data_IF_337563571717
#
_entry.id   IF_337563571717
#
_cell.length_a   1.000
_cell.length_b   1.000
_cell.length_c   1.000
_cell.angle_alpha   90.00
_cell.angle_beta   90.00
_cell.angle_gamma   90.00
#
_symmetry.space_group_name_H-M   'P 1'
#
loop_
_entity.id
_entity.type
_entity.pdbx_description
1 polymer ?
#
# COMPACT_ATOMS: atom_id res chain seq x y z
N UNK A 1 -16.04 29.49 6.83
CA UNK A 1 -15.39 28.30 6.69
C UNK A 1 -15.69 26.86 7.26
N UNK A 2 -16.28 26.87 8.35
CA UNK A 2 -16.75 26.73 9.18
C UNK A 2 -18.61 26.02 9.02
N UNK A 3 -19.09 26.67 8.45
CA UNK A 3 -20.68 26.00 7.22
C UNK A 3 -20.04 25.15 6.21
N UNK A 4 -18.98 25.53 5.50
CA UNK A 4 -18.82 24.12 4.23
C UNK A 4 -18.34 23.41 4.91
N UNK A 5 -17.65 23.13 5.60
CA UNK A 5 -17.05 22.26 6.52
C UNK A 5 -18.09 21.28 7.09
N UNK A 6 -19.38 21.62 7.62
CA UNK A 6 -20.47 20.91 8.22
C UNK A 6 -21.43 20.59 7.10
N UNK A 7 -21.41 21.60 6.36
CA UNK A 7 -22.24 20.86 4.94
C UNK A 7 -21.78 19.27 4.79
N UNK A 8 -20.23 19.75 4.48
CA UNK A 8 -19.55 18.57 3.61
C UNK A 8 -19.89 17.33 5.00
N UNK A 9 -19.73 17.23 6.03
CA UNK A 9 -19.78 16.41 7.31
C UNK A 9 -21.26 16.20 6.87
N UNK A 10 -22.52 16.76 6.69
CA UNK A 10 -23.70 16.15 7.05
C UNK A 10 -23.94 15.74 5.31
N UNK A 11 -23.46 15.71 4.49
CA UNK A 11 -23.37 15.02 3.23
C UNK A 11 -22.85 13.66 2.86
N UNK A 12 -21.85 13.42 3.95
CA UNK A 12 -21.18 12.22 4.31
C UNK A 12 -22.46 11.31 4.41
N UNK A 13 -22.18 9.84 3.56
CA UNK A 13 -23.27 8.48 3.55
C UNK A 13 -21.80 7.77 3.44
N UNK A 14 -20.70 7.74 4.18
CA UNK A 14 -20.15 7.00 4.41
C UNK A 14 -19.50 6.47 5.82
N UNK A 15 -18.86 5.52 6.35
CA UNK A 15 -18.08 5.20 7.43
C UNK A 15 -18.14 6.46 8.75
N UNK A 16 -18.23 5.62 9.87
CA UNK A 16 -18.18 6.84 10.91
C UNK A 16 -16.70 6.83 11.11
N UNK A 17 -15.98 8.44 11.69
CA UNK A 17 -14.48 8.94 11.63
C UNK A 17 -13.81 7.25 12.25
N UNK A 18 -14.26 7.18 13.24
CA UNK A 18 -13.46 6.01 13.79
C UNK A 18 -13.12 4.50 12.96
N UNK A 19 -14.15 4.83 12.05
CA UNK A 19 -14.09 3.27 11.14
C UNK A 19 -13.18 3.58 10.09
N UNK A 20 -14.04 4.97 9.55
CA UNK A 20 -12.83 5.22 8.23
C UNK A 20 -11.35 5.58 8.67
N UNK A 21 -10.93 5.91 10.22
CA UNK A 21 -8.84 5.91 10.45
C UNK A 21 -8.89 4.74 10.33
N UNK A 22 -9.74 3.88 11.35
CA UNK A 22 -9.40 2.43 11.04
C UNK A 22 -9.19 1.52 9.51
N UNK A 23 -10.11 2.11 8.63
CA UNK A 23 -9.59 1.10 7.18
C UNK A 23 -8.82 1.97 6.77
N UNK A 24 -7.72 3.46 6.93
CA UNK A 24 -7.12 4.19 6.13
C UNK A 24 -5.92 3.04 6.91
N UNK A 25 -5.77 3.71 8.01
CA UNK A 25 -5.10 2.96 8.96
C UNK A 25 -4.80 1.10 8.84
N UNK A 26 -5.56 0.46 8.06
CA UNK A 26 -5.36 -0.76 8.10
C UNK A 26 -5.06 -0.92 6.59
N UNK A 27 -5.50 -0.15 5.91
CA UNK A 27 -4.41 -0.14 4.29
C UNK A 27 -3.36 0.52 4.32
N UNK A 28 -2.78 1.56 5.06
CA UNK A 28 -1.46 1.53 5.24
C UNK A 28 -0.73 0.80 5.41
N UNK A 29 -1.06 -0.41 6.83
CA UNK A 29 -0.47 -1.35 7.09
C UNK A 29 -0.55 -2.59 6.50
N UNK A 30 -1.17 -2.56 4.72
CA UNK A 30 -0.47 -3.80 4.64
C UNK A 30 0.77 -3.70 3.92
N UNK A 31 1.50 -3.17 3.48
CA UNK A 31 2.71 -2.60 3.05
C UNK A 31 3.53 -3.26 4.50
N UNK A 32 3.67 -2.61 5.33
CA UNK A 32 4.25 -3.31 6.24
C UNK A 32 4.56 -4.55 6.94
N UNK A 33 3.39 -4.93 6.93
CA UNK A 33 2.79 -6.54 7.36
C UNK A 33 3.26 -7.29 5.84
N UNK A 34 3.16 -6.65 4.81
CA UNK A 34 3.79 -7.60 3.46
C UNK A 34 5.60 -7.56 3.48
N UNK A 35 6.06 -6.31 4.31
CA UNK A 35 7.33 -6.61 3.92
C UNK A 35 7.77 -7.39 5.01
N UNK A 36 7.36 -6.65 6.68
CA UNK A 36 8.22 -7.24 7.25
C UNK A 36 7.78 -8.10 8.51
N UNK A 37 6.71 -8.93 8.01
CA UNK A 37 6.87 -10.37 7.86
C UNK A 37 6.99 -11.58 7.45
N UNK A 38 7.84 -11.12 5.78
CA UNK A 38 8.86 -11.82 5.42
C UNK A 38 9.81 -12.31 5.82
N UNK A 39 10.29 -11.05 6.84
CA UNK A 39 12.16 -11.06 7.29
C UNK A 39 12.78 -12.37 8.33
N UNK A 40 11.39 -12.64 9.08
CA UNK A 40 11.83 -14.10 9.16
C UNK A 40 12.09 -15.64 8.90
N UNK A 41 10.73 -15.04 7.70
CA UNK A 41 10.28 -16.23 6.78
C UNK A 41 11.63 -16.59 5.34
N UNK A 42 12.59 -15.88 5.70
CA UNK A 42 13.43 -15.82 4.24
C UNK A 42 14.35 -17.29 4.12
N UNK A 43 14.91 -17.98 5.79
CA UNK A 43 15.85 -18.71 5.68
C UNK A 43 14.89 -20.15 5.12
N UNK A 44 13.66 -20.35 5.73
CA UNK A 44 13.15 -21.35 5.29
C UNK A 44 12.23 -21.78 3.95
N UNK A 45 12.12 -19.91 3.02
CA UNK A 45 12.01 -20.20 1.87
C UNK A 45 13.07 -20.47 1.23
N UNK A 46 14.47 -20.06 1.39
CA UNK A 46 16.07 -20.67 1.06
C UNK A 46 15.93 -21.84 1.30
N UNK A 47 15.59 -22.28 1.93
CA UNK A 47 15.78 -24.02 2.26
C UNK A 47 14.42 -24.31 0.99
N UNK A 48 13.75 -23.75 1.36
CA UNK A 48 12.42 -24.64 0.84
C UNK A 48 12.43 -24.39 -1.05
N UNK A 49 13.12 -23.81 -1.65
CA UNK A 49 13.38 -23.15 -3.24
C UNK A 49 15.18 -23.31 -3.22
N UNK A 50 15.80 -24.17 -2.83
CA UNK A 50 17.12 -24.22 -3.06
C UNK A 50 17.74 -23.46 -3.08
N UNK A 51 17.43 -22.22 -2.40
CA UNK A 51 18.12 -20.95 -2.37
C UNK A 51 19.62 -20.90 -1.47
N UNK A 52 20.61 -20.80 -1.72
CA UNK A 52 21.72 -21.00 -0.79
C UNK A 52 22.31 -20.00 -0.56
N UNK A 53 22.36 -18.91 -1.65
CA UNK A 53 22.72 -17.21 -1.30
C UNK A 53 21.75 -16.25 0.00
N UNK A 54 22.21 -15.84 0.99
CA UNK A 54 21.57 -15.24 1.45
C UNK A 54 20.86 -14.02 1.32
N UNK A 55 21.97 -13.41 -0.06
CA UNK A 55 21.80 -12.11 -0.53
C UNK A 55 20.47 -12.06 -1.59
N UNK A 56 20.47 -13.35 -2.09
CA UNK A 56 19.44 -13.70 -3.06
C UNK A 56 18.08 -14.13 -2.95
N UNK A 57 18.13 -14.39 -1.32
CA UNK A 57 16.67 -14.47 -0.67
C UNK A 57 16.18 -13.25 -0.25
N UNK A 58 16.85 -12.02 0.04
CA UNK A 58 16.75 -10.91 0.05
C UNK A 58 15.69 -10.16 -1.31
N UNK A 59 15.93 -10.75 -2.23
CA UNK A 59 15.28 -10.33 -3.31
C UNK A 59 13.31 -10.64 -3.50
N UNK A 60 13.51 -11.44 -2.24
CA UNK A 60 11.91 -11.27 -2.06
C UNK A 60 11.17 -10.43 -1.54
N UNK A 61 11.70 -9.29 -0.63
CA UNK A 61 11.48 -8.60 -0.62
C UNK A 61 11.51 -7.58 -1.60
N UNK A 62 13.05 -7.48 -2.12
CA UNK A 62 13.54 -6.35 -2.93
C UNK A 62 12.53 -6.31 -4.30
N UNK A 63 12.06 -7.34 -4.89
CA UNK A 63 11.32 -7.65 -6.24
C UNK A 63 9.78 -6.90 -5.46
N UNK A 64 9.34 -6.98 -4.07
CA UNK A 64 8.16 -6.23 -3.93
C UNK A 64 8.40 -4.60 -3.43
N UNK A 65 9.36 -4.11 -3.21
CA UNK A 65 9.88 -2.85 -3.36
C UNK A 65 9.88 -2.32 -4.35
N UNK A 66 10.91 -3.01 -5.74
CA UNK A 66 9.97 -2.34 -7.03
C UNK A 66 9.13 -2.20 -7.32
N UNK A 67 8.13 -3.44 -7.48
CA UNK A 67 6.95 -2.80 -7.98
C UNK A 67 6.25 -1.83 -7.29
N UNK A 68 6.21 -2.07 -5.81
CA UNK A 68 5.70 -0.88 -5.32
C UNK A 68 6.30 0.34 -5.34
N UNK A 69 7.58 0.77 -5.72
CA UNK A 69 7.92 2.11 -5.99
C UNK A 69 7.29 2.43 -7.53
N UNK A 70 7.99 1.56 -8.29
CA UNK A 70 7.24 1.73 -9.56
C UNK A 70 5.97 2.15 -9.78
N UNK A 71 5.31 1.63 -9.19
CA UNK A 71 3.53 1.44 -9.21
C UNK A 71 2.86 2.91 -8.91
N UNK A 72 3.95 3.07 -7.77
CA UNK A 72 3.36 4.35 -7.09
C UNK A 72 2.80 6.10 -8.05
N UNK A 73 4.13 5.91 -9.32
CA UNK A 73 3.98 7.33 -10.12
C UNK A 73 2.83 7.08 -10.98
N UNK A 74 2.15 6.02 -10.95
CA UNK A 74 1.16 5.58 -12.08
C UNK A 74 -0.49 5.88 -11.44
N UNK A 75 -0.53 5.10 -9.79
CA UNK A 75 -1.88 5.41 -9.91
C UNK A 75 -2.18 6.27 -9.09
N UNK A 76 -1.79 7.31 -9.45
CA UNK A 76 -1.96 9.06 -8.73
C UNK A 76 -3.05 9.40 -9.85
N UNK A 77 -2.51 9.35 -11.31
CA UNK A 77 -3.36 9.65 -12.70
C UNK A 77 -4.40 8.98 -12.77
N UNK A 78 -3.92 7.44 -12.24
CA UNK A 78 -5.17 6.53 -12.61
C UNK A 78 -6.44 6.56 -11.91
N UNK A 79 -6.24 6.88 -10.25
CA UNK A 79 -6.92 7.38 -9.78
C UNK A 79 -8.19 8.93 -10.14
N UNK A 80 -7.55 9.88 -10.73
CA UNK A 80 -8.04 10.95 -11.06
C UNK A 80 -8.82 10.07 -12.41
N UNK A 81 -8.43 9.43 -12.93
CA UNK A 81 -9.45 8.61 -13.72
C UNK A 81 -10.93 7.65 -13.79
N UNK A 82 -10.66 6.84 -13.61
CA UNK A 82 -11.49 5.77 -12.60
C UNK A 82 -12.06 5.91 -11.27
N UNK A 83 -11.73 6.81 -10.43
CA UNK A 83 -12.12 7.21 -9.52
C UNK A 83 -11.45 6.20 -7.99
N UNK A 84 -11.50 6.75 -6.75
CA UNK A 84 -10.21 6.26 -5.81
C UNK A 84 -10.85 4.84 -5.43
N UNK A 85 -12.44 4.53 -4.66
CA UNK A 85 -12.52 3.47 -4.19
C UNK A 85 -12.47 2.06 -5.31
N UNK A 86 -12.88 2.55 -6.80
CA UNK A 86 -12.84 0.90 -7.37
C UNK A 86 -11.54 0.71 -7.77
N UNK A 87 -10.78 1.44 -8.00
CA UNK A 87 -9.18 1.53 -8.35
C UNK A 87 -8.64 0.63 -7.12
N UNK A 88 -8.67 1.32 -5.96
CA UNK A 88 -8.33 0.73 -4.61
C UNK A 88 -8.81 -1.27 -4.48
N UNK A 89 -10.34 -0.68 -4.72
CA UNK A 89 -10.77 -2.28 -4.83
C UNK A 89 -9.87 -3.35 -5.75
N UNK A 90 -10.20 -3.24 -6.88
CA UNK A 90 -9.51 -4.00 -8.03
C UNK A 90 -8.05 -4.06 -7.58
N UNK A 91 -7.18 -2.95 -6.71
CA UNK A 91 -5.89 -3.27 -6.65
C UNK A 91 -6.08 -4.45 -5.34
N UNK A 92 -6.44 -4.25 -4.18
CA UNK A 92 -6.66 -4.94 -3.07
C UNK A 92 -6.95 -6.08 -3.56
N UNK A 93 -7.94 -6.59 -4.64
CA UNK A 93 -8.17 -7.76 -4.78
C UNK A 93 -7.24 -8.86 -5.59
N UNK A 94 -6.38 -7.58 -6.94
CA UNK A 94 -5.17 -8.16 -7.12
C UNK A 94 -3.95 -8.47 -6.60
N UNK A 95 -3.60 -7.57 -4.74
CA UNK A 95 -3.28 -7.86 -3.81
C UNK A 95 -3.13 -8.69 -3.36
N UNK A 96 -4.11 -9.43 -3.30
CA UNK A 96 -4.60 -10.98 -2.44
C UNK A 96 -4.59 -12.18 -3.13
N UNK A 97 -4.55 -11.69 -5.02
CA UNK A 97 -4.65 -12.85 -5.30
C UNK A 97 -2.77 -12.78 -5.80
N UNK A 98 -2.28 -12.71 -5.75
CA UNK A 98 -0.74 -12.25 -6.03
C UNK A 98 -0.07 -12.99 -4.71
N UNK A 99 -0.79 -12.34 -3.53
CA UNK A 99 -0.12 -13.26 -2.31
C UNK A 99 -0.41 -14.77 -2.06
N UNK A 100 -1.39 -15.07 -2.31
CA UNK A 100 -1.76 -16.61 -2.71
C UNK A 100 -1.13 -17.24 -3.88
N UNK A 101 -0.71 -16.34 -5.12
CA UNK A 101 0.38 -17.05 -5.49
C UNK A 101 1.99 -16.97 -5.61
N UNK A 102 2.34 -16.20 -4.36
CA UNK A 102 3.18 -16.38 -3.86
C UNK A 102 3.37 -17.67 -2.71
N UNK A 103 2.04 -17.64 -2.38
CA UNK A 103 1.94 -18.93 -1.20
C UNK A 103 2.31 -19.84 -1.67
N UNK A 104 1.82 -20.35 -3.28
CA UNK A 104 1.67 -21.97 -3.65
C UNK A 104 3.22 -21.74 -4.74
N UNK A 105 3.80 -20.74 -4.54
CA UNK A 105 5.16 -20.85 -6.06
C UNK A 105 6.03 -21.89 -5.47
N UNK A 106 5.89 -22.24 -6.79
CA UNK A 106 6.65 -23.62 -6.84
C UNK A 106 8.43 -23.56 -7.39
N UNK A 107 8.91 -22.07 -7.48
CA UNK A 107 10.14 -21.64 -7.91
C UNK A 107 10.45 -20.48 -7.27
N UNK A 108 11.55 -20.34 -7.07
CA UNK A 108 11.97 -19.08 -6.79
C UNK A 108 11.81 -17.97 -7.95
N UNK A 109 11.92 -17.99 -8.85
CA UNK A 109 11.61 -17.06 -9.93
C UNK A 109 10.10 -16.72 -9.84
N UNK A 110 9.30 -17.66 -9.57
CA UNK A 110 7.64 -17.28 -9.98
C UNK A 110 7.11 -16.50 -8.33
N UNK A 111 8.03 -16.76 -7.48
CA UNK A 111 7.86 -16.11 -5.85
C UNK A 111 8.05 -14.72 -5.99
N UNK A 112 9.33 -14.82 -6.98
CA UNK A 112 9.90 -13.20 -6.87
C UNK A 112 9.09 -12.35 -7.93
N UNK A 113 8.33 -13.40 -9.08
CA UNK A 113 7.30 -12.39 -9.99
C UNK A 113 6.04 -11.94 -9.31
N UNK A 114 5.39 -12.60 -8.37
CA UNK A 114 4.44 -12.95 -7.78
C UNK A 114 4.60 -11.88 -6.85
N UNK A 115 5.73 -11.30 -6.11
CA UNK A 115 5.91 -10.73 -4.97
C UNK A 115 6.02 -9.36 -5.66
N UNK A 116 6.60 -9.18 -7.31
CA UNK A 116 6.89 -7.90 -7.87
C UNK A 116 5.33 -7.30 -8.27
N UNK A 117 4.48 -8.47 -8.69
CA UNK A 117 3.20 -7.90 -8.40
C UNK A 117 2.41 -7.86 -7.48
N UNK A 118 2.57 -7.97 -6.51
CA UNK A 118 2.10 -7.95 -5.33
C UNK A 118 2.60 -6.24 -4.66
N UNK A 119 3.74 -6.03 -5.12
CA UNK A 119 3.65 -4.97 -4.98
C UNK A 119 3.28 -4.29 -5.80
N UNK A 120 3.33 -3.93 -7.13
CA UNK A 120 2.41 -3.00 -7.54
C UNK A 120 0.99 -3.05 -7.15
N UNK A 121 0.29 -3.93 -7.26
CA UNK A 121 -0.90 -3.71 -6.26
C UNK A 121 -1.08 -2.61 -5.11
N UNK A 122 0.27 -3.31 -4.23
CA UNK A 122 -0.06 -2.47 -2.96
C UNK A 122 0.41 -0.87 -3.17
N UNK A 123 0.87 -0.58 -4.34
CA UNK A 123 1.25 0.31 -4.20
C UNK A 123 -0.29 1.41 -4.39
N UNK A 124 -1.24 1.32 -4.65
CA UNK A 124 -2.54 1.67 -4.42
C UNK A 124 -2.59 2.40 -2.91
N UNK A 125 -2.62 1.42 -1.73
CA UNK A 125 -3.22 1.73 -0.88
C UNK A 125 -2.29 2.98 -0.06
N UNK A 126 -0.72 3.22 -0.80
CA UNK A 126 -0.24 4.37 -0.06
C UNK A 126 -0.65 5.61 -0.43
N UNK A 127 -0.68 5.35 -2.26
CA UNK A 127 -1.26 6.95 -2.96
C UNK A 127 -2.74 7.17 -2.65
N UNK A 128 -3.72 6.04 -2.81
CA UNK A 128 -5.34 5.99 -2.32
C UNK A 128 -5.62 6.54 -1.05
N UNK A 129 -4.86 6.48 -0.64
CA UNK A 129 -5.49 6.55 1.07
C UNK A 129 -4.96 8.18 1.32
N UNK A 130 -4.01 8.34 0.63
CA UNK A 130 -3.35 9.91 1.09
C UNK A 130 -4.55 10.95 0.31
N UNK A 131 -4.91 10.26 -0.75
CA UNK A 131 -5.87 11.42 -1.79
C UNK A 131 -6.89 11.17 -1.54
N UNK A 132 -7.67 9.93 -0.58
CA UNK A 132 -9.46 9.78 -0.13
C UNK A 132 -9.40 10.46 1.53
N UNK A 133 -8.14 10.46 2.08
CA UNK A 133 -8.52 11.62 3.50
C UNK A 133 -8.46 13.37 2.59
N UNK A 134 -7.19 13.53 1.63
CA UNK A 134 -7.48 14.68 1.30
C UNK A 134 -8.54 15.47 0.25
N UNK A 135 -9.62 13.97 -0.29
CA UNK A 135 -10.99 14.73 -0.70
C UNK A 135 -11.48 14.86 0.43
N UNK A 136 -11.88 14.13 1.06
CA UNK A 136 -12.78 14.28 2.25
C UNK A 136 -12.19 15.60 3.48
N UNK A 137 -11.16 15.96 3.47
CA UNK A 137 -10.64 16.60 5.03
C UNK A 137 -9.43 17.27 4.39
N UNK A 138 -9.54 18.56 4.89
CA UNK A 138 -8.60 19.97 5.09
C UNK A 138 -8.31 20.32 6.03
N UNK A 139 -7.12 20.93 6.40
CA UNK A 139 -6.54 21.46 6.77
C UNK A 139 -6.30 20.99 8.18
N UNK A 140 -6.39 21.48 10.03
CA UNK A 140 -6.23 20.28 10.70
C UNK A 140 -7.14 18.89 10.90
N UNK A 141 -8.29 18.81 10.07
CA UNK A 141 -9.00 17.61 10.49
C UNK A 141 -8.45 16.51 9.32
N UNK A 142 -7.32 17.07 8.47
CA UNK A 142 -6.71 16.24 7.57
C UNK A 142 -5.18 15.77 8.40
N UNK A 143 -4.97 16.81 8.66
CA UNK A 143 -3.59 16.60 9.63
C UNK A 143 -3.86 15.17 10.67
N UNK A 144 -4.67 15.68 11.79
CA UNK A 144 -5.37 15.03 12.53
C UNK A 144 -5.45 13.13 12.44
N UNK A 145 -6.55 13.01 11.24
CA UNK A 145 -6.04 12.12 10.94
C UNK A 145 -5.04 11.29 9.88
N UNK A 146 -4.21 12.15 9.27
CA UNK A 146 -3.22 11.68 8.79
C UNK A 146 -1.90 11.17 9.77
N UNK A 147 -2.18 12.56 11.00
CA UNK A 147 -0.78 11.89 11.87
C UNK A 147 -1.52 10.47 12.75
N UNK A 148 -3.08 10.04 12.69
CA UNK A 148 -3.49 9.40 13.53
C UNK A 148 -3.21 7.75 12.79
N UNK A 149 -3.05 7.76 11.57
CA UNK A 149 -2.73 6.99 10.59
C UNK A 149 -1.41 6.55 10.27
N UNK A 150 -0.62 7.15 10.69
CA UNK A 150 0.51 7.27 10.46
C UNK A 150 1.29 6.89 11.75
N UNK A 151 0.62 7.21 12.74
CA UNK A 151 1.21 6.45 14.21
C UNK A 151 0.94 4.61 14.01
N UNK A 152 -0.32 4.08 13.41
CA UNK A 152 -0.80 3.05 13.38
C UNK A 152 0.62 2.56 12.31
N UNK A 153 0.56 2.96 11.34
CA UNK A 153 1.87 2.58 10.48
C UNK A 153 3.30 2.42 10.75
N UNK A 154 3.38 3.11 11.82
CA UNK A 154 4.82 3.16 12.58
C UNK A 154 5.02 1.97 13.63
N UNK A 155 3.90 1.50 14.11
CA UNK A 155 3.48 0.41 15.07
C UNK A 155 3.34 -1.20 14.62
N UNK A 156 3.06 -1.14 13.37
CA UNK A 156 3.05 -2.04 12.33
C UNK A 156 4.51 -2.88 12.48
N UNK A 157 5.32 -2.21 11.50
CA UNK A 157 6.69 -3.20 11.45
C UNK A 157 7.20 -3.47 12.41
N UNK A 158 6.92 -2.71 13.73
CA UNK A 158 7.45 -3.56 14.95
C UNK A 158 6.91 -4.82 15.56
N UNK A 159 5.42 -4.39 15.29
CA UNK A 159 4.75 -6.26 15.57
C UNK A 159 4.95 -7.60 14.02
N UNK A 160 4.88 -6.82 13.41
CA UNK A 160 4.92 -7.70 11.82
C UNK A 160 6.04 -8.76 11.81
N UNK A 161 6.89 -8.70 11.88
CA UNK A 161 8.49 -9.52 12.49
C UNK A 161 7.75 -10.68 13.83
N UNK A 162 7.57 -10.34 14.47
CA UNK A 162 6.89 -11.36 15.62
C UNK A 162 6.04 -12.27 14.92
N UNK A 163 4.69 -11.62 14.23
CA UNK A 163 3.81 -12.10 13.59
C UNK A 163 4.31 -13.30 13.00
N UNK A 164 5.15 -12.66 11.84
CA UNK A 164 5.65 -13.90 11.26
C UNK A 164 6.52 -15.27 11.73
N UNK A 165 7.20 -14.51 12.65
CA UNK A 165 7.77 -15.48 13.43
C UNK A 165 7.13 -16.41 14.36
N UNK A 166 5.33 -16.16 14.97
CA UNK A 166 4.78 -16.71 15.08
C UNK A 166 3.75 -18.09 14.16
N UNK A 167 3.54 -17.48 12.99
CA UNK A 167 3.63 -17.94 11.89
C UNK A 167 3.80 -19.24 11.40
N UNK A 168 5.82 -19.30 11.07
CA UNK A 168 6.48 -20.26 10.86
C UNK A 168 6.16 -20.86 12.44
N UNK A 169 6.01 -20.91 13.35
CA UNK A 169 6.13 -21.66 14.67
C UNK A 169 4.97 -22.85 14.49
N UNK A 170 4.08 -22.47 13.73
CA UNK A 170 2.61 -23.16 13.85
C UNK A 170 2.45 -23.37 12.47
N UNK A 171 3.02 -23.43 11.70
CA UNK A 171 3.22 -23.65 9.87
C UNK A 171 4.21 -23.40 9.15
N UNK A 172 3.74 -22.64 7.73
CA UNK A 172 5.32 -22.82 6.83
C UNK A 172 5.08 -21.33 6.64
N UNK A 173 6.38 -20.91 5.95
CA UNK A 173 6.48 -19.70 5.37
C UNK A 173 4.71 -18.96 4.29
N UNK A 174 4.61 -20.36 3.98
CA UNK A 174 3.35 -19.96 2.68
C UNK A 174 1.80 -19.98 3.07
N UNK A 175 2.09 -19.81 4.72
CA UNK A 175 0.35 -19.97 5.55
C UNK A 175 0.89 -18.39 6.04
N UNK A 176 2.02 -17.70 5.70
CA UNK A 176 2.35 -16.27 5.59
C UNK A 176 1.55 -15.35 4.78
N UNK A 177 1.86 -15.88 3.29
CA UNK A 177 1.31 -15.32 2.20
C UNK A 177 -0.59 -15.66 1.98
N UNK A 178 -0.67 -16.53 2.69
CA UNK A 178 -1.70 -17.11 2.74
C UNK A 178 -3.44 -15.82 3.34
N UNK A 179 -2.37 -15.79 4.68
CA UNK A 179 -2.84 -14.65 5.84
C UNK A 179 -3.13 -13.33 4.64
N UNK A 180 -1.61 -12.79 4.15
CA UNK A 180 -1.87 -11.59 3.56
C UNK A 180 -2.88 -11.20 2.46
N UNK A 181 -2.93 -12.91 1.52
CA UNK A 181 -4.11 -12.81 0.89
C UNK A 181 -5.62 -12.87 1.09
N UNK A 182 -5.54 -13.62 2.42
CA UNK A 182 -7.23 -13.30 3.36
C UNK A 182 -7.29 -11.65 3.63
N UNK A 183 -6.28 -11.14 4.32
CA UNK A 183 -5.97 -10.03 4.54
C UNK A 183 -6.27 -8.56 3.39
N UNK A 184 -5.85 -9.07 2.29
CA UNK A 184 -6.37 -8.13 0.80
C UNK A 184 -7.61 -8.35 0.59
N UNK A 185 -8.33 -9.36 0.38
CA UNK A 185 -9.87 -9.73 0.34
C UNK A 185 -10.71 -8.78 1.61
N UNK A 186 -10.49 -8.84 2.69
CA UNK A 186 -11.28 -8.32 3.89
C UNK A 186 -11.31 -7.06 3.44
N UNK A 187 -9.81 -6.44 3.24
CA UNK A 187 -9.51 -4.53 2.87
C UNK A 187 -10.26 -4.70 2.10
N UNK A 188 -10.31 -5.26 0.47
CA UNK A 188 -11.21 -5.09 -0.62
C UNK A 188 -12.82 -4.91 -0.16
N UNK A 189 -13.06 -5.74 0.50
CA UNK A 189 -14.31 -6.50 0.79
C UNK A 189 -15.23 -5.15 1.85
N UNK A 190 -14.25 -4.99 2.77
CA UNK A 190 -14.60 -3.30 3.79
C UNK A 190 -14.58 -2.30 2.81
N UNK A 191 -13.53 -2.07 1.80
CA UNK A 191 -13.25 -0.95 1.05
C UNK A 191 -14.87 -0.62 0.03
N UNK A 192 -15.18 -1.79 -0.55
CA UNK A 192 -16.35 -2.17 -1.29
C UNK A 192 -17.52 -1.36 -0.46
N UNK A 193 -18.02 -2.20 0.63
CA UNK A 193 -19.12 -2.06 1.19
C UNK A 193 -19.41 -0.90 2.37
N UNK A 194 -18.49 -0.32 2.54
CA UNK A 194 -18.24 1.10 3.51
C UNK A 194 -17.90 2.39 2.72
N UNK A 195 -16.71 2.70 2.52
CA UNK A 195 -16.87 4.37 1.89
C UNK A 195 -17.22 4.53 0.42
N UNK A 196 -17.83 5.73 0.51
CA UNK A 196 -18.70 6.08 -1.07
C UNK A 196 -17.31 6.39 -1.77
N UNK A 197 -17.36 6.58 -2.93
CA UNK A 197 -16.41 7.23 -4.02
C UNK A 197 -16.31 8.91 -4.14
N UNK A 198 -15.14 9.26 -3.53
CA UNK A 198 -14.87 10.25 -3.12
C UNK A 198 -14.92 11.17 -4.13
N UNK A 199 -14.00 10.76 -5.11
CA UNK A 199 -13.76 11.52 -6.49
C UNK A 199 -14.94 11.93 -6.93
N UNK A 200 -15.37 13.10 -7.09
CA UNK A 200 -16.30 13.63 -7.69
C UNK A 200 -16.55 13.76 -8.85
N UNK A 201 -17.01 13.43 -9.90
CA UNK A 201 -17.16 13.37 -11.54
C UNK A 201 -16.65 14.11 -12.16
N UNK A 202 -17.27 15.63 -11.60
CA UNK A 202 -16.37 17.01 -12.68
C UNK A 202 -14.58 17.03 -12.00
N UNK A 203 -14.43 15.97 -11.19
CA UNK A 203 -12.54 16.03 -10.90
C UNK A 203 -12.05 15.40 -12.07
N UNK A 204 -12.68 14.20 -12.60
CA UNK A 204 -12.01 13.09 -13.60
C UNK A 204 -11.30 14.29 -14.53
N UNK A 205 -9.34 13.50 -14.62
CA UNK A 205 -8.90 13.73 -15.56
C UNK A 205 -8.92 12.48 -16.72
N UNK A 206 -8.57 13.12 -18.22
CA UNK A 206 -8.38 12.06 -18.90
C UNK A 206 -7.06 11.59 -18.94
N UNK A 207 -6.73 10.37 -18.97
CA UNK A 207 -4.96 9.83 -18.80
C UNK A 207 -4.93 10.56 -19.62
N UNK A 208 -3.35 11.07 -19.81
CA UNK A 208 -2.45 11.31 -20.57
C UNK A 208 -0.98 11.22 -20.52
N UNK A 209 -0.10 10.01 -21.02
CA UNK A 209 1.07 9.77 -20.36
C UNK A 209 1.80 10.84 -20.60
N UNK A 210 1.91 12.25 -21.28
CA UNK A 210 2.28 13.45 -21.56
C UNK A 210 2.12 14.17 -20.06
N UNK A 211 1.22 13.87 -19.72
CA UNK A 211 0.67 14.43 -18.61
C UNK A 211 1.17 13.98 -16.89
N UNK A 212 1.16 12.45 -17.53
CA UNK A 212 2.29 12.02 -16.16
C UNK A 212 3.68 12.25 -16.03
N UNK A 213 4.43 12.58 -17.55
CA UNK A 213 5.72 11.97 -17.60
C UNK A 213 6.16 13.87 -17.69
N UNK A 214 5.25 14.73 -17.92
CA UNK A 214 5.44 16.74 -17.51
C UNK A 214 5.11 16.04 -16.06
N UNK A 215 4.61 16.10 -15.23
CA UNK A 215 4.61 16.13 -13.56
C UNK A 215 5.53 15.32 -13.17
N UNK A 216 6.16 14.11 -13.47
CA UNK A 216 7.48 13.28 -12.96
C UNK A 216 8.69 14.39 -13.37
N UNK A 217 8.58 14.53 -15.26
CA UNK A 217 9.85 15.64 -15.16
C UNK A 217 9.91 16.83 -14.32
N UNK A 218 8.70 17.58 -13.99
CA UNK A 218 8.51 19.06 -13.76
C UNK A 218 8.67 18.69 -12.03
N UNK A 219 8.33 17.40 -11.47
CA UNK A 219 8.94 17.03 -10.17
C UNK A 219 10.77 16.76 -9.80
N UNK A 220 11.27 16.25 -11.25
CA UNK A 220 12.17 16.02 -10.98
C UNK A 220 13.36 16.99 -11.01
N UNK A 221 12.71 18.24 -11.38
CA UNK A 221 13.55 19.81 -12.08
C UNK A 221 13.55 20.82 -10.80
N UNK A 222 12.07 20.43 -10.11
CA UNK A 222 12.13 21.33 -8.71
C UNK A 222 12.84 21.18 -8.01
N UNK A 223 13.89 21.87 -7.21
CA UNK A 223 14.91 21.92 -6.24
C UNK A 223 14.44 21.64 -4.64
N UNK A 224 13.11 22.19 -4.51
CA UNK A 224 12.76 21.69 -3.15
C UNK A 224 12.51 20.04 -3.35
N UNK A 225 11.48 19.47 -4.49
CA UNK A 225 10.89 17.92 -4.36
C UNK A 225 12.84 17.17 -4.85
N UNK A 226 13.43 17.36 -5.26
CA UNK A 226 14.82 16.67 -5.50
C UNK A 226 15.27 16.77 -3.81
N UNK A 227 15.61 17.14 -3.45
CA UNK A 227 15.82 17.62 -1.78
C UNK A 227 15.11 16.61 -0.70
N UNK A 228 13.38 17.18 -0.93
CA UNK A 228 13.06 15.99 -0.33
C UNK A 228 13.03 14.73 -0.72
N UNK A 229 13.00 14.28 -1.75
CA UNK A 229 13.11 12.90 -2.28
C UNK A 229 14.91 12.61 -1.74
N UNK A 230 15.81 13.16 -1.90
CA UNK A 230 16.92 12.41 -1.32
C UNK A 230 17.16 12.68 0.16
N UNK A 231 16.31 13.34 0.98
CA UNK A 231 16.44 13.56 2.05
C UNK A 231 15.54 12.21 2.26
N UNK A 232 14.49 11.66 2.05
CA UNK A 232 13.57 10.83 2.37
C UNK A 232 14.07 9.62 2.15
N UNK A 233 14.91 9.13 1.03
CA UNK A 233 15.68 8.05 0.44
C UNK A 233 17.13 7.85 1.29
N UNK A 234 17.65 8.72 1.91
CA UNK A 234 18.50 8.77 2.95
C UNK A 234 18.04 7.93 4.15
N UNK A 235 17.36 8.69 4.75
CA UNK A 235 16.42 8.61 5.75
C UNK A 235 15.86 6.94 5.99
N UNK A 236 15.38 6.70 4.40
CA UNK A 236 14.47 5.43 4.98
C UNK A 236 15.67 3.85 4.22
N UNK A 237 16.57 4.32 3.56
CA UNK A 237 18.09 3.45 3.36
C UNK A 237 18.81 3.48 4.56
N UNK A 238 18.77 4.25 5.43
CA UNK A 238 19.94 4.34 6.82
C UNK A 238 18.64 3.44 8.08
N UNK A 239 17.47 3.25 7.67
CA UNK A 239 16.38 2.44 8.29
C UNK A 239 16.37 0.61 8.25
N UNK A 240 16.79 0.38 6.64
CA UNK A 240 17.02 -0.73 6.31
C UNK A 240 18.04 -1.29 5.82
#
# INVERSE_FOLDING_TARGET
MRDAERQKEESWQGPRLGEFVALMAALMASNALAIDSMLPALPAIGEALNVVEDNRRQLVITSYLLGFGVAQLIYGPLSDRFGRKWLLVGSLVLYGIFALLAGIAGSFELLLAARGLQGVAAASTRVLVVSVVRDRYQGSGMARIMSITMIVFMIVPVLAPSFGQGMLEIGTWRDIFIVLGAYGFVLALWTLLRPPETLRPEHRRPLSLASIGGATWTTLRTRQSIGNTIAQTLLMGALF
#
